data_IF_808604819008
#
_entry.id   IF_808604819008
#
_cell.length_a   1.000
_cell.length_b   1.000
_cell.length_c   1.000
_cell.angle_alpha   90.00
_cell.angle_beta   90.00
_cell.angle_gamma   90.00
#
_symmetry.space_group_name_H-M   'P 1'
#
loop_
_entity.id
_entity.type
_entity.pdbx_description
1 polymer ?
#
# COMPACT_ATOMS: atom_id res chain seq x y z
N UNK A 1 11.41 84.35 16.12
CA UNK A 1 11.62 83.45 16.05
C UNK A 1 10.33 83.74 14.62
N UNK A 2 10.45 84.44 13.52
CA UNK A 2 9.78 84.24 12.23
C UNK A 2 10.62 84.01 10.86
N UNK A 3 9.61 83.75 9.92
CA UNK A 3 9.28 83.73 8.81
C UNK A 3 11.09 84.42 7.77
N UNK A 4 10.56 83.94 6.80
CA UNK A 4 10.84 84.31 5.30
C UNK A 4 11.00 83.21 4.46
N UNK A 5 10.32 82.79 3.34
CA UNK A 5 9.39 83.79 2.30
C UNK A 5 10.61 83.52 0.98
N UNK A 6 10.99 82.66 -0.19
CA UNK A 6 10.06 82.19 -1.30
C UNK A 6 11.11 83.70 -2.01
N UNK A 7 11.63 83.47 -3.62
CA UNK A 7 11.01 82.76 -4.64
C UNK A 7 12.36 82.52 -5.42
N UNK A 8 12.57 81.75 -6.36
CA UNK A 8 12.66 82.17 -8.25
C UNK A 8 13.14 80.94 -8.88
N UNK A 9 11.91 80.61 -9.76
CA UNK A 9 11.74 80.40 -11.11
C UNK A 9 12.62 79.40 -11.49
N UNK A 10 12.46 78.74 -12.61
CA UNK A 10 12.77 78.27 -14.53
C UNK A 10 11.89 77.24 -13.89
N UNK A 11 11.15 76.98 -15.03
CA UNK A 11 11.01 76.73 -16.41
C UNK A 11 11.37 74.87 -16.92
N UNK A 12 9.91 74.61 -17.50
CA UNK A 12 9.67 73.72 -18.17
C UNK A 12 10.69 72.74 -19.25
N UNK A 13 10.12 71.24 -18.94
CA UNK A 13 10.40 70.34 -20.09
C UNK A 13 9.04 69.39 -20.09
N UNK A 14 8.09 69.47 -21.11
CA UNK A 14 7.13 68.75 -21.46
C UNK A 14 7.67 67.18 -21.25
N UNK A 15 7.36 66.37 -20.85
CA UNK A 15 8.15 64.81 -21.40
C UNK A 15 6.46 63.47 -21.22
N UNK A 16 6.51 63.32 -22.72
CA UNK A 16 5.14 62.33 -23.05
C UNK A 16 5.24 61.10 -22.17
N UNK A 17 4.09 61.01 -21.68
CA UNK A 17 4.28 59.25 -20.81
C UNK A 17 4.26 58.19 -22.12
N UNK A 18 4.96 57.40 -22.07
CA UNK A 18 4.90 56.33 -22.86
C UNK A 18 4.87 55.16 -21.77
N UNK A 19 3.98 54.71 -21.12
CA UNK A 19 3.65 53.24 -20.01
C UNK A 19 3.99 51.95 -21.15
N UNK A 20 5.53 52.09 -20.76
CA UNK A 20 5.93 50.39 -21.50
C UNK A 20 5.79 49.46 -20.38
N UNK A 21 4.51 48.48 -20.85
CA UNK A 21 4.54 47.38 -19.89
C UNK A 21 5.52 46.03 -20.51
N UNK A 22 6.65 45.38 -19.32
CA UNK A 22 7.56 45.06 -19.35
C UNK A 22 6.69 43.33 -19.28
N UNK A 23 6.49 43.01 -20.55
CA UNK A 23 5.68 41.39 -20.55
C UNK A 23 7.21 40.52 -20.29
N UNK A 24 6.68 39.64 -19.12
CA UNK A 24 7.89 38.80 -18.63
C UNK A 24 7.55 37.62 -19.94
N UNK A 25 8.49 37.04 -20.94
CA UNK A 25 7.87 36.00 -21.85
C UNK A 25 8.57 34.56 -20.90
N UNK A 26 7.73 33.50 -20.41
CA UNK A 26 8.19 32.26 -20.29
C UNK A 26 9.28 31.89 -21.06
N UNK A 27 10.14 31.60 -20.97
CA UNK A 27 11.41 30.77 -21.95
C UNK A 27 10.46 28.92 -22.14
N UNK A 28 9.90 28.77 -22.77
CA UNK A 28 9.99 27.49 -23.31
C UNK A 28 10.81 26.82 -23.57
N UNK A 29 11.48 26.17 -22.27
CA UNK A 29 12.29 24.07 -22.54
C UNK A 29 11.45 23.28 -23.20
N UNK A 30 11.52 23.38 -24.44
CA UNK A 30 11.15 22.29 -25.26
C UNK A 30 12.01 20.87 -25.04
N UNK A 31 11.97 20.16 -24.58
CA UNK A 31 12.27 18.87 -25.22
C UNK A 31 12.40 18.71 -26.08
N UNK A 32 13.41 18.02 -26.77
CA UNK A 32 13.35 17.37 -28.05
C UNK A 32 13.27 16.17 -27.93
N UNK A 33 12.15 15.38 -28.65
CA UNK A 33 11.67 14.09 -28.24
C UNK A 33 12.87 12.96 -28.52
N UNK A 34 13.37 12.03 -27.53
CA UNK A 34 14.40 10.92 -28.08
C UNK A 34 14.16 10.01 -29.11
N UNK A 35 14.65 9.99 -30.12
CA UNK A 35 14.13 8.73 -31.18
C UNK A 35 14.98 7.80 -31.38
N UNK A 36 14.44 6.53 -30.90
CA UNK A 36 14.69 5.45 -31.20
C UNK A 36 14.16 4.93 -32.59
N UNK A 37 15.25 4.39 -33.13
CA UNK A 37 15.21 3.88 -34.39
C UNK A 37 14.81 2.58 -33.53
N UNK A 38 13.41 1.45 -34.51
CA UNK A 38 13.90 0.11 -34.15
C UNK A 38 12.56 -0.19 -35.09
N UNK A 39 12.75 -1.58 -35.78
CA UNK A 39 11.66 -2.10 -36.92
C UNK A 39 10.71 -2.91 -35.91
N UNK A 40 9.69 -2.78 -36.35
CA UNK A 40 8.36 -3.92 -36.14
C UNK A 40 7.34 -3.94 -35.15
N UNK A 41 6.06 -3.68 -36.07
CA UNK A 41 4.88 -4.59 -36.02
C UNK A 41 4.28 -4.05 -34.66
N UNK A 42 4.09 -3.83 -34.05
CA UNK A 42 3.22 -3.07 -32.57
C UNK A 42 3.18 -1.70 -32.23
N UNK A 43 3.61 -1.45 -32.80
CA UNK A 43 4.53 0.15 -32.69
C UNK A 43 3.89 1.58 -33.22
N UNK A 44 2.62 1.63 -33.58
CA UNK A 44 1.96 2.64 -34.41
C UNK A 44 0.82 3.58 -32.88
N UNK A 45 0.26 2.29 -32.23
CA UNK A 45 -0.06 3.71 -31.52
C UNK A 45 0.50 4.18 -30.08
N UNK A 46 1.46 2.96 -29.45
CA UNK A 46 2.13 4.42 -28.79
C UNK A 46 3.62 5.04 -29.20
N UNK A 47 3.97 5.05 -30.38
CA UNK A 47 4.72 6.36 -30.97
C UNK A 47 4.40 7.41 -31.49
N UNK A 48 3.10 7.53 -31.47
CA UNK A 48 1.87 8.86 -31.77
C UNK A 48 1.89 9.50 -30.19
N UNK A 49 2.17 8.72 -29.21
CA UNK A 49 1.28 9.56 -28.33
C UNK A 49 2.07 10.59 -27.77
N UNK A 50 2.19 11.81 -28.04
CA UNK A 50 2.95 12.99 -27.20
C UNK A 50 1.47 13.93 -26.33
N UNK A 51 2.17 13.66 -24.83
CA UNK A 51 1.36 14.50 -24.46
C UNK A 51 1.22 15.65 -24.11
N UNK A 52 -0.53 16.07 -24.00
CA UNK A 52 -0.48 17.55 -23.92
C UNK A 52 -0.17 17.98 -22.70
N UNK A 53 0.81 17.74 -22.02
CA UNK A 53 1.17 17.54 -20.26
C UNK A 53 1.83 16.71 -19.68
N UNK A 54 2.00 17.28 -18.35
CA UNK A 54 3.00 16.36 -17.72
C UNK A 54 1.91 14.86 -17.75
N UNK A 55 2.65 13.73 -18.27
CA UNK A 55 1.85 12.18 -18.17
C UNK A 55 2.68 11.37 -17.73
N UNK A 56 3.31 10.04 -17.38
CA UNK A 56 3.61 8.46 -17.96
C UNK A 56 3.19 8.07 -19.17
N UNK A 57 4.65 7.61 -19.30
CA UNK A 57 4.94 7.30 -21.21
C UNK A 57 4.27 5.97 -20.63
N UNK A 58 4.38 5.27 -19.67
CA UNK A 58 3.58 4.15 -19.12
C UNK A 58 2.25 4.34 -18.93
N UNK A 59 1.32 5.29 -18.52
CA UNK A 59 0.27 5.29 -18.54
C UNK A 59 -0.56 6.26 -19.92
N UNK A 60 -0.76 5.61 -21.09
CA UNK A 60 -1.87 6.44 -22.00
C UNK A 60 -3.16 6.34 -21.80
N UNK A 61 -4.05 7.12 -22.24
CA UNK A 61 -5.85 7.29 -22.34
C UNK A 61 -5.56 5.99 -22.90
N UNK A 62 -5.41 4.97 -24.06
CA UNK A 62 -5.50 3.90 -24.12
C UNK A 62 -4.85 2.51 -23.69
N UNK A 63 -4.30 3.29 -22.30
CA UNK A 63 -3.47 2.35 -21.50
C UNK A 63 -4.52 0.58 -21.72
N UNK A 64 -3.87 -0.27 -21.54
CA UNK A 64 -4.73 -1.81 -21.35
C UNK A 64 -3.75 -2.61 -20.11
N UNK A 65 -4.29 -3.06 -19.73
CA UNK A 65 -2.97 -4.28 -18.38
C UNK A 65 -2.19 -4.90 -19.24
N UNK A 66 -0.99 -5.44 -19.29
CA UNK A 66 -0.10 -6.09 -20.00
C UNK A 66 0.30 -5.68 -21.01
N UNK A 67 0.13 -4.38 -21.82
CA UNK A 67 0.93 -2.92 -22.62
C UNK A 67 2.39 -2.81 -21.93
N UNK A 68 3.18 -3.58 -22.92
CA UNK A 68 4.72 -2.67 -22.47
C UNK A 68 5.07 -1.90 -23.07
N UNK A 69 5.98 -1.12 -22.91
CA UNK A 69 5.95 0.15 -23.71
C UNK A 69 7.67 -0.93 -24.36
N UNK A 70 8.48 -0.08 -25.63
CA UNK A 70 8.95 -0.46 -26.07
C UNK A 70 10.43 -0.82 -25.49
N UNK A 71 10.44 -0.85 -24.81
CA UNK A 71 11.84 -1.02 -24.02
C UNK A 71 11.36 -2.39 -22.76
N UNK A 72 10.22 -2.91 -23.51
CA UNK A 72 9.71 -3.94 -22.61
C UNK A 72 9.58 -3.54 -20.74
N UNK A 73 8.98 -2.39 -20.62
CA UNK A 73 8.02 -2.20 -19.23
C UNK A 73 7.03 -2.21 -19.01
N UNK A 74 6.34 -2.79 -18.28
CA UNK A 74 5.53 -2.97 -17.79
C UNK A 74 4.61 -1.99 -16.96
N UNK A 75 3.33 -1.79 -16.73
CA UNK A 75 2.58 -1.06 -15.61
C UNK A 75 2.10 -2.39 -15.30
N UNK A 76 2.49 -2.56 -14.01
CA UNK A 76 1.64 -4.17 -13.62
C UNK A 76 0.20 -3.55 -13.24
N UNK A 77 -0.69 -4.63 -13.78
CA UNK A 77 -2.45 -4.33 -13.16
C UNK A 77 -2.80 -5.16 -11.57
N UNK A 78 -2.46 -3.24 -10.66
CA UNK A 78 -3.45 -4.18 -9.46
C UNK A 78 -4.93 -3.79 -9.00
N UNK A 79 -5.53 -3.66 -9.99
CA UNK A 79 -7.42 -3.60 -10.07
C UNK A 79 -7.89 -4.95 -9.56
N UNK A 80 -7.18 -5.91 -10.01
CA UNK A 80 -8.16 -7.40 -9.20
C UNK A 80 -6.61 -7.67 -8.24
N UNK A 81 -6.03 -7.19 -7.17
CA UNK A 81 -5.48 -7.52 -6.23
C UNK A 81 -6.26 -7.73 -5.55
N UNK A 82 -6.07 -8.90 -4.13
CA UNK A 82 -6.40 -8.50 -2.68
C UNK A 82 -7.42 -9.68 -2.58
N UNK A 83 -8.39 -9.98 -2.08
CA UNK A 83 -9.18 -11.14 -1.55
C UNK A 83 -10.51 -11.04 -2.60
N UNK A 84 -10.69 -11.69 -3.53
CA UNK A 84 -11.27 -11.86 -4.55
C UNK A 84 -11.53 -11.02 -5.57
N UNK A 85 -10.09 -10.09 -5.84
CA UNK A 85 -10.11 -9.42 -6.81
C UNK A 85 -10.99 -7.88 -6.18
N UNK A 86 -11.43 -8.11 -5.48
CA UNK A 86 -11.79 -6.70 -4.11
C UNK A 86 -13.43 -6.78 -5.05
N UNK A 87 -14.06 -7.40 -6.04
CA UNK A 87 -15.32 -8.20 -6.01
C UNK A 87 -16.27 -8.70 -5.17
N UNK A 88 -15.58 -9.58 -3.97
CA UNK A 88 -16.49 -10.24 -3.26
C UNK A 88 -16.07 -9.63 -1.80
N UNK A 89 -16.93 -8.64 -1.03
CA UNK A 89 -16.65 -8.44 0.43
C UNK A 89 -16.24 -9.41 0.91
N UNK A 90 -15.04 -8.95 1.94
CA UNK A 90 -14.35 -10.16 2.71
C UNK A 90 -15.88 -10.76 4.13
N UNK A 91 -15.40 -12.03 3.80
CA UNK A 91 -16.62 -12.87 4.41
C UNK A 91 -16.90 -12.56 5.66
N UNK A 92 -17.80 -12.22 6.13
CA UNK A 92 -18.63 -11.48 7.61
C UNK A 92 -18.61 -13.40 7.92
N UNK A 93 -17.39 -13.67 8.85
CA UNK A 93 -18.03 -15.24 9.70
C UNK A 93 -19.37 -14.79 10.85
N UNK A 94 -20.27 -14.82 10.46
CA UNK A 94 -20.75 -14.81 11.12
C UNK A 94 -21.10 -16.15 12.27
N UNK A 95 -20.30 -17.10 12.33
CA UNK A 95 -19.97 -18.38 12.74
C UNK A 95 -20.66 -18.18 14.31
N UNK A 96 -21.45 -18.64 15.14
CA UNK A 96 -22.02 -18.98 16.30
C UNK A 96 -20.86 -19.26 17.25
N UNK A 97 -19.18 -19.81 16.49
CA UNK A 97 -17.91 -20.09 17.70
C UNK A 97 -17.04 -18.73 17.48
N UNK A 98 -17.56 -17.96 18.15
CA UNK A 98 -16.02 -17.07 18.93
C UNK A 98 -15.10 -17.81 19.98
N UNK A 99 -14.17 -18.06 19.81
CA UNK A 99 -13.46 -18.11 20.83
C UNK A 99 -12.67 -17.35 20.96
N UNK A 100 -12.68 -16.29 22.06
CA UNK A 100 -11.93 -15.70 23.16
C UNK A 100 -10.84 -16.46 23.62
N UNK A 101 -9.56 -16.27 23.25
CA UNK A 101 -8.39 -16.72 23.52
C UNK A 101 -8.24 -16.93 25.23
N UNK A 102 -8.42 -15.56 25.39
CA UNK A 102 -8.11 -15.30 26.78
C UNK A 102 -9.16 -15.96 27.67
N UNK A 103 -9.95 -16.18 27.65
CA UNK A 103 -11.28 -17.12 28.03
C UNK A 103 -10.97 -18.51 28.66
N UNK A 104 -11.97 -19.00 29.79
CA UNK A 104 -12.04 -20.49 29.33
C UNK A 104 -12.14 -21.47 28.01
N UNK A 105 -11.52 -22.47 28.17
CA UNK A 105 -10.98 -22.79 28.48
C UNK A 105 -9.20 -22.92 28.01
N UNK A 106 -8.67 -22.13 27.27
CA UNK A 106 -7.19 -21.54 26.92
C UNK A 106 -6.66 -20.54 27.86
N UNK A 107 -7.74 -19.78 28.74
CA UNK A 107 -6.91 -18.52 29.86
C UNK A 107 -5.45 -18.22 29.18
N UNK A 108 -5.18 -18.42 27.84
CA UNK A 108 -3.75 -17.38 27.18
C UNK A 108 -3.53 -16.22 28.10
N UNK A 109 -2.62 -16.27 29.32
CA UNK A 109 -1.84 -14.97 29.37
C UNK A 109 -1.14 -14.48 28.41
N UNK A 110 -1.70 -13.39 27.74
CA UNK A 110 -0.43 -12.59 26.71
C UNK A 110 0.13 -11.96 27.56
N UNK A 111 1.46 -12.41 27.26
CA UNK A 111 3.09 -12.13 27.54
C UNK A 111 4.07 -12.25 26.81
N UNK A 112 4.76 -11.69 26.62
CA UNK A 112 6.08 -11.69 25.51
C UNK A 112 6.78 -12.36 25.93
N UNK A 113 7.09 -12.75 27.23
CA UNK A 113 7.80 -14.24 27.42
C UNK A 113 7.58 -15.42 27.25
N UNK A 114 6.08 -15.36 27.63
CA UNK A 114 5.08 -17.21 27.75
C UNK A 114 5.25 -17.31 26.09
N UNK A 115 5.42 -18.54 25.94
CA UNK A 115 5.19 -19.22 24.78
C UNK A 115 3.72 -20.05 24.98
N UNK A 116 3.15 -19.20 23.94
CA UNK A 116 1.37 -19.63 23.98
C UNK A 116 1.36 -20.81 22.26
N UNK A 117 2.34 -20.99 22.25
CA UNK A 117 2.14 -21.75 20.43
C UNK A 117 1.14 -22.83 21.12
N UNK A 118 1.31 -23.99 22.10
CA UNK A 118 0.43 -25.05 21.82
C UNK A 118 -0.87 -24.98 22.53
N UNK A 119 -1.11 -24.02 23.06
CA UNK A 119 -2.66 -23.73 23.68
C UNK A 119 -2.91 -22.74 22.39
N UNK A 120 -2.37 -22.14 21.59
CA UNK A 120 -3.26 -21.52 20.05
C UNK A 120 -3.17 -21.85 19.53
N UNK A 121 -2.23 -23.32 19.46
CA UNK A 121 -2.33 -24.51 18.04
C UNK A 121 -4.08 -25.04 18.70
N UNK A 122 -3.85 -25.68 20.15
CA UNK A 122 -5.26 -26.10 20.30
C UNK A 122 -6.70 -25.28 20.19
N UNK A 123 -6.77 -23.77 20.03
CA UNK A 123 -7.55 -23.26 20.13
C UNK A 123 -8.16 -23.05 18.51
N UNK A 124 -7.06 -23.42 17.48
CA UNK A 124 -7.49 -23.25 16.43
C UNK A 124 -7.88 -24.47 15.85
N UNK A 125 -7.35 -25.90 16.20
CA UNK A 125 -7.57 -26.96 15.99
C UNK A 125 -9.40 -27.46 16.26
N UNK A 126 -9.80 -26.94 17.99
CA UNK A 126 -10.73 -26.93 18.39
C UNK A 126 -11.83 -26.66 17.84
N UNK A 127 -11.58 -25.04 17.10
CA UNK A 127 -12.82 -24.06 16.30
C UNK A 127 -12.46 -25.19 15.05
N UNK A 128 -11.67 -25.43 14.49
CA UNK A 128 -11.50 -26.22 13.14
C UNK A 128 -12.53 -27.52 13.14
N UNK A 129 -12.61 -28.35 14.43
CA UNK A 129 -12.93 -29.97 14.69
C UNK A 129 -14.18 -29.43 14.68
N UNK A 130 -15.41 -28.60 15.07
CA UNK A 130 -16.34 -28.15 15.32
C UNK A 130 -17.31 -27.40 14.12
N UNK A 131 -16.24 -27.69 12.75
CA UNK A 131 -17.16 -27.09 11.41
C UNK A 131 -16.61 -25.81 11.04
N UNK A 132 -15.17 -25.40 12.02
CA UNK A 132 -15.09 -23.72 11.25
C UNK A 132 -15.30 -22.35 12.71
N UNK A 133 -15.38 -21.24 12.40
CA UNK A 133 -15.52 -20.08 13.60
C UNK A 133 -14.14 -19.15 13.60
N UNK A 134 -14.61 -18.56 14.45
CA UNK A 134 -13.45 -17.42 14.73
C UNK A 134 -13.18 -17.68 15.96
N UNK A 135 -11.28 -17.54 15.74
CA UNK A 135 -10.57 -18.20 16.89
C UNK A 135 -9.89 -15.97 16.98
N UNK A 136 -10.49 -15.65 17.90
CA UNK A 136 -10.47 -14.38 18.89
C UNK A 136 -9.41 -14.32 19.13
N UNK A 137 -8.19 -13.10 18.83
CA UNK A 137 -7.10 -12.81 19.61
C UNK A 137 -7.49 -11.55 20.01
N UNK A 138 -7.59 -11.42 21.19
CA UNK A 138 -7.51 -9.89 22.17
C UNK A 138 -6.12 -9.20 22.03
N UNK A 139 -5.84 -7.87 22.42
CA UNK A 139 -5.34 -6.88 22.16
C UNK A 139 -3.72 -6.96 23.12
N UNK A 140 -2.64 -7.96 22.25
CA UNK A 140 -1.59 -8.29 22.80
C UNK A 140 -0.55 -9.19 22.24
N UNK A 141 0.55 -9.07 22.75
CA UNK A 141 1.55 -10.15 22.21
C UNK A 141 1.60 -11.26 22.58
N UNK A 142 1.40 -12.31 21.48
CA UNK A 142 1.37 -13.49 21.75
C UNK A 142 2.91 -14.14 20.95
N UNK A 143 3.62 -14.91 22.06
CA UNK A 143 4.89 -15.07 21.56
C UNK A 143 4.58 -16.50 21.07
N UNK A 144 5.26 -17.04 19.45
CA UNK A 144 5.23 -18.38 19.24
C UNK A 144 6.53 -18.81 18.82
N UNK A 145 6.63 -20.27 18.62
CA UNK A 145 7.60 -20.87 18.47
C UNK A 145 7.70 -21.97 17.25
N UNK A 146 8.73 -22.15 16.21
CA UNK A 146 8.61 -23.25 15.64
C UNK A 146 9.61 -24.09 16.29
N UNK A 147 9.48 -25.67 16.04
CA UNK A 147 10.45 -26.73 16.22
C UNK A 147 10.72 -26.59 15.17
N UNK A 148 12.24 -27.35 15.23
CA UNK A 148 12.58 -28.03 13.81
C UNK A 148 12.19 -28.65 13.00
N UNK A 149 11.13 -29.83 13.33
CA UNK A 149 10.45 -30.72 12.08
C UNK A 149 9.36 -30.17 11.98
N UNK A 150 8.79 -28.81 12.52
CA UNK A 150 7.21 -28.56 12.00
C UNK A 150 7.80 -26.87 10.92
N UNK A 151 6.68 -27.18 10.09
CA UNK A 151 7.41 -26.29 8.37
C UNK A 151 6.10 -24.81 9.22
N UNK A 152 5.79 -24.72 10.61
CA UNK A 152 4.96 -23.53 10.71
C UNK A 152 4.52 -23.49 12.61
N UNK A 153 4.45 -21.70 13.20
CA UNK A 153 4.21 -22.28 13.88
C UNK A 153 2.71 -21.86 14.64
N UNK A 154 2.08 -21.69 13.52
CA UNK A 154 0.38 -21.81 13.64
C UNK A 154 0.07 -22.43 12.62
N UNK A 155 -0.67 -23.74 12.28
CA UNK A 155 -1.53 -24.12 11.04
C UNK A 155 -2.53 -24.24 10.94
N UNK A 156 -3.62 -23.70 10.39
CA UNK A 156 -4.13 -23.84 9.79
C UNK A 156 -5.09 -24.64 9.02
N UNK A 157 -5.58 -25.84 9.49
CA UNK A 157 -5.58 -27.37 8.57
C UNK A 157 -7.20 -27.45 8.04
N UNK A 158 -8.38 -26.53 8.83
CA UNK A 158 -9.50 -26.69 8.66
C UNK A 158 -9.67 -25.77 8.00
N UNK A 159 -11.42 -25.99 7.04
CA UNK A 159 -12.05 -24.93 6.35
C UNK A 159 -12.49 -24.42 7.28
N UNK A 160 -13.04 -23.09 7.05
CA UNK A 160 -14.00 -22.03 7.62
C UNK A 160 -12.98 -21.37 8.73
N UNK A 161 -11.99 -21.62 9.17
CA UNK A 161 -11.49 -21.13 10.35
C UNK A 161 -10.81 -19.72 10.33
N UNK A 162 -11.12 -19.02 11.02
CA UNK A 162 -10.91 -17.18 10.70
C UNK A 162 -9.69 -17.28 12.13
N UNK A 163 -8.85 -16.92 12.19
CA UNK A 163 -7.65 -15.95 12.65
C UNK A 163 -7.83 -14.15 13.05
N UNK A 164 -8.59 -13.93 14.12
CA UNK A 164 -9.33 -12.52 14.02
C UNK A 164 -8.35 -11.32 15.03
N UNK A 165 -7.64 -10.35 15.07
CA UNK A 165 -7.17 -9.92 16.05
C UNK A 165 -7.84 -8.97 16.54
N UNK A 166 -7.67 -7.97 17.30
CA UNK A 166 -8.30 -6.98 17.96
C UNK A 166 -7.92 -5.74 17.02
N UNK A 167 -6.92 -6.28 16.18
CA UNK A 167 -6.69 -4.99 15.36
C UNK A 167 -5.18 -4.57 15.16
N UNK A 168 -4.66 -4.60 13.66
CA UNK A 168 -3.20 -4.23 13.12
C UNK A 168 -2.26 -3.65 14.11
N UNK A 169 -2.77 -2.77 15.21
CA UNK A 169 -1.77 -2.11 16.16
C UNK A 169 -2.04 -2.20 17.57
N UNK A 170 -2.69 -3.78 17.47
CA UNK A 170 -2.98 -4.03 18.73
C UNK A 170 -2.55 -5.14 19.12
N UNK A 171 -2.77 -6.20 18.40
CA UNK A 171 -2.58 -7.36 18.29
C UNK A 171 -1.23 -8.04 17.91
N UNK A 172 -0.33 -8.85 18.43
CA UNK A 172 0.72 -8.99 17.12
C UNK A 172 1.26 -10.76 17.82
N UNK A 173 1.51 -11.41 16.87
CA UNK A 173 2.38 -12.80 16.91
C UNK A 173 3.81 -12.49 16.74
N UNK A 174 4.87 -12.85 17.65
CA UNK A 174 6.32 -12.25 17.70
C UNK A 174 6.35 -14.07 17.60
N UNK A 175 6.99 -14.12 16.62
CA UNK A 175 8.26 -15.34 16.69
C UNK A 175 9.40 -14.95 16.87
N UNK A 176 10.29 -15.66 17.86
CA UNK A 176 11.78 -15.67 18.24
C UNK A 176 12.50 -16.56 18.11
N UNK A 177 12.14 -17.66 17.22
CA UNK A 177 12.74 -18.18 16.84
C UNK A 177 13.55 -18.06 15.02
N UNK A 178 14.97 -18.73 15.06
CA UNK A 178 15.74 -18.13 14.08
C UNK A 178 15.92 -18.90 13.10
N UNK A 179 15.68 -20.05 12.99
CA UNK A 179 15.81 -21.23 11.73
C UNK A 179 14.51 -21.29 11.20
N UNK A 180 13.80 -20.08 10.55
CA UNK A 180 12.51 -19.97 9.48
C UNK A 180 12.50 -19.91 8.08
N UNK A 181 13.74 -20.68 7.73
CA UNK A 181 14.15 -20.54 6.03
C UNK A 181 13.01 -22.05 5.59
N UNK A 182 12.16 -21.71 4.55
CA UNK A 182 11.24 -22.29 4.05
C UNK A 182 10.12 -22.78 5.29
N UNK A 183 9.95 -22.08 6.52
CA UNK A 183 8.80 -22.04 7.60
C UNK A 183 7.89 -20.93 7.43
N UNK A 184 6.49 -20.62 7.99
CA UNK A 184 5.61 -19.66 8.07
C UNK A 184 5.53 -19.79 9.77
N UNK A 185 4.83 -18.37 9.90
CA UNK A 185 4.31 -18.22 11.17
C UNK A 185 3.35 -18.86 11.40
N UNK A 186 2.28 -18.32 10.38
CA UNK A 186 1.39 -18.75 10.17
C UNK A 186 0.82 -19.66 8.99
N UNK A 187 0.10 -20.80 8.76
CA UNK A 187 0.41 -21.57 7.46
C UNK A 187 -0.98 -21.92 7.61
N UNK A 188 -1.82 -21.36 6.60
CA UNK A 188 -2.92 -22.03 6.03
C UNK A 188 -3.19 -23.38 5.19
N UNK A 189 -3.50 -24.66 5.29
CA UNK A 189 -3.52 -25.42 4.41
C UNK A 189 -4.63 -25.80 4.10
N UNK A 190 -4.96 -25.97 2.75
CA UNK A 190 -6.09 -26.87 1.92
C UNK A 190 -5.74 -28.30 2.74
N UNK A 191 -7.45 -29.08 3.38
CA UNK A 191 -7.51 -30.36 3.39
C UNK A 191 -6.99 -30.88 2.17
#
# INVERSE_FOLDING_TARGET
MPRFTVSRTALLIAVALCVGAVLWSPETVSAEPYSVAGDGVADAALRSYTPSGWQSILYPPQWTPGTADPAGRILADFSYAGYKRGEVPIPHVTGPVVVDVSQPPYSIESSVTTDVTGVLQAAIDDVGARGGGVVYLPAATYRVSTTDTARAALTIRHDNVVLRGAGRSRTFILNTTRQMRGKAVVLATSP
#
